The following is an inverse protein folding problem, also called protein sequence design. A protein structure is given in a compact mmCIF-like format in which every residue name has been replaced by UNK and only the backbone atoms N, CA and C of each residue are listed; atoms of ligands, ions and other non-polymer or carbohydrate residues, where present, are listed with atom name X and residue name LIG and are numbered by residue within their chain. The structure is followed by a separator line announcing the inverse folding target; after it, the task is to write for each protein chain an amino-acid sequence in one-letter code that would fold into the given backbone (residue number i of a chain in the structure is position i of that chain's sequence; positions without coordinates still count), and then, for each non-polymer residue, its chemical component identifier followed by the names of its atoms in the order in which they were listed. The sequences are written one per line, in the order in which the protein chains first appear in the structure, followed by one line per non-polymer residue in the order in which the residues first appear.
data_IF_449702703984
#
_entry.id   IF_449702703984
#
_cell.length_a   1.000
_cell.length_b   1.000
_cell.length_c   1.000
_cell.angle_alpha   90.00
_cell.angle_beta   90.00
_cell.angle_gamma   90.00
#
_symmetry.space_group_name_H-M   'P 1'
#
loop_
_entity.id
_entity.type
_entity.pdbx_description
1 polymer ?
#
# COMPACT_ATOMS: atom_id res chain seq x y z
N UNK A 1 61.06 -62.12 -2.77
CA UNK A 1 60.21 -61.37 -3.43
C UNK A 1 59.30 -60.53 -3.05
N UNK A 2 59.19 -59.02 -2.48
CA UNK A 2 58.37 -58.88 -1.44
C UNK A 2 57.65 -57.67 -2.46
N UNK A 3 56.49 -57.38 -3.00
CA UNK A 3 55.72 -56.91 -3.87
C UNK A 3 55.20 -55.57 -2.55
N UNK A 4 55.67 -54.13 -3.70
CA UNK A 4 55.33 -52.97 -2.41
C UNK A 4 53.53 -52.73 -2.96
N UNK A 5 52.68 -52.37 -2.46
CA UNK A 5 51.72 -51.85 -3.06
C UNK A 5 51.65 -50.53 -2.71
N UNK A 6 52.06 -49.43 -3.66
CA UNK A 6 52.03 -47.57 -3.71
C UNK A 6 49.61 -47.69 -3.85
N UNK A 7 49.65 -47.63 -2.46
CA UNK A 7 48.43 -46.65 -2.66
C UNK A 7 48.45 -45.43 -2.91
N UNK A 8 47.46 -44.98 -3.92
CA UNK A 8 47.58 -43.22 -4.64
C UNK A 8 46.26 -43.08 -3.64
N UNK A 9 46.66 -42.29 -2.88
CA UNK A 9 44.90 -41.52 -2.14
C UNK A 9 44.80 -39.98 -2.63
N UNK A 10 44.03 -40.61 -3.92
CA UNK A 10 43.44 -39.05 -4.83
C UNK A 10 42.55 -38.41 -3.63
N UNK A 11 42.52 -37.40 -3.05
CA UNK A 11 41.92 -36.12 -2.36
C UNK A 11 40.85 -35.76 -3.47
N UNK A 12 39.89 -35.84 -2.90
CA UNK A 12 38.94 -35.23 -3.70
C UNK A 12 39.51 -33.21 -3.04
N UNK A 13 39.12 -32.76 -3.45
CA UNK A 13 38.79 -31.03 -2.77
C UNK A 13 37.73 -30.81 -3.29
N UNK A 14 36.55 -31.20 -2.45
CA UNK A 14 35.46 -30.52 -2.38
C UNK A 14 35.55 -28.85 -2.09
N UNK A 15 35.38 -27.98 -3.21
CA UNK A 15 35.27 -26.73 -3.83
C UNK A 15 33.87 -26.87 -3.13
N UNK A 16 33.22 -26.59 -2.13
CA UNK A 16 32.08 -25.94 -1.87
C UNK A 16 31.95 -24.53 -1.81
N UNK A 17 31.43 -24.29 -3.21
CA UNK A 17 30.58 -22.88 -4.12
C UNK A 17 29.49 -22.49 -2.65
N UNK A 18 30.06 -21.82 -1.49
CA UNK A 18 28.90 -21.50 -0.81
C UNK A 18 28.39 -20.33 -1.64
N UNK A 19 27.45 -20.29 -2.45
CA UNK A 19 26.34 -19.05 -2.53
C UNK A 19 26.13 -18.43 -2.09
N UNK A 20 27.48 -17.12 -2.04
CA UNK A 20 26.55 -15.93 -1.03
C UNK A 20 25.37 -15.43 -1.39
N UNK A 21 24.62 -15.43 -1.09
CA UNK A 21 23.22 -15.43 -0.96
C UNK A 21 23.54 -13.44 -1.07
N UNK A 22 23.00 -12.88 -2.13
CA UNK A 22 22.98 -11.26 -1.83
C UNK A 22 22.26 -10.93 -1.15
N UNK A 23 22.69 -10.30 0.54
CA UNK A 23 21.89 -9.95 1.25
C UNK A 23 21.11 -8.93 0.50
N UNK A 24 19.78 -9.04 0.33
CA UNK A 24 18.78 -7.97 -0.24
C UNK A 24 18.49 -6.94 0.61
N UNK A 25 19.94 -6.12 0.10
CA UNK A 25 19.85 -4.48 0.80
C UNK A 25 18.77 -3.33 0.72
N UNK A 26 17.76 -3.88 1.86
CA UNK A 26 16.61 -2.50 2.07
C UNK A 26 16.49 -2.78 3.11
N UNK A 27 16.81 -1.60 3.73
CA UNK A 27 16.68 -1.27 5.22
C UNK A 27 15.24 0.12 4.87
N UNK A 28 14.23 -0.23 5.73
CA UNK A 28 13.54 0.73 5.92
C UNK A 28 13.69 2.44 6.48
N UNK A 29 14.88 2.18 6.96
CA UNK A 29 15.58 3.58 7.14
C UNK A 29 17.15 3.51 7.36
N UNK A 30 17.65 4.88 7.39
CA UNK A 30 19.00 4.71 7.54
C UNK A 30 19.38 5.77 8.71
N UNK A 31 19.94 5.29 9.70
CA UNK A 31 20.55 5.83 10.49
C UNK A 31 22.21 6.17 10.00
N UNK A 32 22.40 7.66 10.19
CA UNK A 32 23.74 7.86 9.63
C UNK A 32 25.02 7.95 11.08
N UNK A 33 25.89 7.65 11.42
CA UNK A 33 26.49 7.72 12.41
C UNK A 33 26.71 9.28 12.24
N UNK A 34 27.03 10.02 13.39
CA UNK A 34 27.22 11.60 13.96
C UNK A 34 28.17 12.40 13.40
N UNK A 35 29.45 11.23 13.03
CA UNK A 35 30.78 12.29 12.03
C UNK A 35 30.37 11.34 10.73
N UNK A 36 29.59 11.11 10.08
CA UNK A 36 28.92 10.62 8.86
C UNK A 36 29.63 11.82 7.76
N UNK A 37 30.42 11.41 7.09
CA UNK A 37 30.49 12.78 5.77
C UNK A 37 29.32 12.77 4.98
N UNK A 38 29.07 13.82 4.08
CA UNK A 38 27.96 13.72 3.08
C UNK A 38 28.19 12.63 2.44
N UNK A 39 29.49 12.28 1.60
CA UNK A 39 29.83 11.60 0.76
C UNK A 39 29.65 10.00 1.04
N UNK A 40 30.11 9.35 2.55
CA UNK A 40 29.92 8.30 3.07
C UNK A 40 27.42 8.73 3.18
N UNK A 41 26.89 9.48 3.61
CA UNK A 41 25.28 9.42 3.49
C UNK A 41 24.75 9.22 2.15
N UNK A 42 25.65 9.85 0.90
CA UNK A 42 25.20 9.39 -0.13
C UNK A 42 25.41 8.06 -0.46
N UNK A 43 26.33 7.28 -0.21
CA UNK A 43 27.07 6.14 -0.35
C UNK A 43 26.14 5.37 0.09
N UNK A 44 25.45 5.52 1.85
CA UNK A 44 24.43 5.14 2.27
C UNK A 44 23.25 4.54 1.75
N UNK A 45 22.70 6.08 1.48
CA UNK A 45 21.51 5.83 0.84
C UNK A 45 21.01 5.10 -0.64
N UNK A 46 22.57 5.33 -1.22
CA UNK A 46 22.32 4.94 -2.73
C UNK A 46 21.90 3.28 -2.60
N UNK A 47 22.12 3.02 -1.70
CA UNK A 47 22.27 1.11 -1.80
C UNK A 47 20.92 0.56 -1.07
N UNK A 48 19.75 2.17 -0.77
CA UNK A 48 18.81 1.58 -0.47
C UNK A 48 17.91 0.90 -1.86
N UNK A 49 17.38 -0.18 -1.30
CA UNK A 49 16.29 -0.53 -2.48
C UNK A 49 14.40 -0.77 -2.01
N UNK A 50 13.62 -0.79 -2.57
CA UNK A 50 12.55 -0.73 -2.41
C UNK A 50 12.54 -2.06 -1.58
N UNK A 51 11.10 -2.18 -0.42
CA UNK A 51 10.68 -3.52 -0.57
C UNK A 51 9.54 -3.88 -1.10
N UNK A 52 9.65 -5.64 -1.06
CA UNK A 52 8.93 -6.22 -2.20
C UNK A 52 7.77 -5.55 -2.11
N UNK A 53 6.70 -5.34 -0.98
CA UNK A 53 5.84 -4.67 -1.57
C UNK A 53 5.77 -3.08 -1.82
N UNK A 54 6.40 -2.53 -1.72
CA UNK A 54 7.01 -1.50 -2.30
C UNK A 54 6.95 -1.31 -4.02
N UNK A 55 7.82 -2.44 -4.19
CA UNK A 55 8.13 -2.74 -5.67
C UNK A 55 7.19 -3.26 -6.35
N UNK A 56 6.30 -4.28 -6.03
CA UNK A 56 4.68 -4.18 -6.07
C UNK A 56 3.84 -3.30 -6.61
N UNK A 57 3.99 -2.38 -5.61
CA UNK A 57 3.24 -0.94 -5.73
C UNK A 57 3.22 -0.48 -7.16
N UNK A 58 4.69 -0.34 -7.22
CA UNK A 58 5.15 0.74 -8.23
C UNK A 58 4.85 -0.18 -9.54
N UNK A 59 5.24 -1.37 -9.60
CA UNK A 59 5.01 -2.15 -10.73
C UNK A 59 3.31 -2.22 -11.11
N UNK A 60 2.73 -1.52 -10.12
CA UNK A 60 0.79 -1.86 -10.74
C UNK A 60 0.59 -0.63 -11.51
N UNK A 61 1.56 0.43 -11.62
CA UNK A 61 1.67 1.57 -12.27
C UNK A 61 0.52 2.41 -12.39
N UNK A 62 -0.45 1.32 -13.12
CA UNK A 62 -2.25 2.23 -13.12
C UNK A 62 -2.82 2.50 -12.06
N UNK A 63 -2.89 3.59 -11.31
CA UNK A 63 -3.58 2.92 -9.78
C UNK A 63 -4.80 4.74 -10.22
N UNK A 64 -6.23 4.08 -9.68
CA UNK A 64 -7.23 5.21 -9.58
C UNK A 64 -7.24 5.90 -8.48
N UNK A 65 -7.69 7.31 -7.97
CA UNK A 65 -7.98 7.61 -6.76
C UNK A 65 -9.03 7.92 -7.08
N UNK A 66 -10.29 7.51 -6.36
CA UNK A 66 -11.55 7.71 -6.29
C UNK A 66 -11.69 8.94 -4.67
N UNK A 67 -12.13 10.29 -5.42
CA UNK A 67 -11.82 11.26 -4.41
C UNK A 67 -13.68 11.97 -4.06
N UNK A 68 -14.32 10.79 -3.10
CA UNK A 68 -15.66 10.89 -2.88
C UNK A 68 -15.72 10.75 -1.07
N UNK A 69 -16.58 11.99 -0.96
CA UNK A 69 -16.92 12.16 0.48
C UNK A 69 -18.23 13.04 0.54
N UNK A 70 -17.85 13.92 1.75
CA UNK A 70 -18.70 15.17 2.13
C UNK A 70 -18.42 16.00 1.24
N UNK A 71 -17.51 16.64 0.83
CA UNK A 71 -17.25 17.69 -0.30
C UNK A 71 -17.77 17.67 -1.67
N UNK A 72 -18.16 16.39 -2.04
CA UNK A 72 -18.83 16.10 -3.01
C UNK A 72 -20.52 16.64 -3.71
N UNK A 73 -20.99 17.01 -1.79
CA UNK A 73 -22.09 17.14 -1.90
C UNK A 73 -22.29 18.84 -1.47
N UNK A 74 -21.01 19.72 -1.21
CA UNK A 74 -20.75 20.58 -0.43
C UNK A 74 -20.12 21.43 -1.69
N UNK A 75 -19.47 20.87 -2.34
CA UNK A 75 -18.65 21.53 -3.59
C UNK A 75 -17.11 22.38 -2.97
N UNK A 76 -17.26 22.12 -1.75
CA UNK A 76 -15.71 22.63 -1.53
C UNK A 76 -14.57 21.83 -1.56
N UNK A 77 -13.83 22.31 -1.87
CA UNK A 77 -12.37 21.53 -1.97
C UNK A 77 -12.14 21.14 -0.13
N UNK A 78 -11.85 21.72 -0.01
CA UNK A 78 -11.39 21.77 1.88
C UNK A 78 -13.00 21.68 2.95
N UNK A 79 -12.83 20.87 3.14
CA UNK A 79 -14.02 20.69 4.53
C UNK A 79 -13.34 21.52 5.57
N UNK A 80 -14.42 21.66 6.66
CA UNK A 80 -14.24 22.31 7.75
C UNK A 80 -14.89 21.52 9.34
N UNK A 81 -15.25 20.11 8.73
CA UNK A 81 -16.25 19.45 9.47
C UNK A 81 -16.88 19.62 10.86
N UNK A 82 -17.70 20.97 9.54
CA UNK A 82 -19.15 21.36 10.41
C UNK A 82 -20.01 21.75 9.86
N UNK A 83 -19.88 20.73 8.35
CA UNK A 83 -20.93 20.46 7.72
C UNK A 83 -21.96 19.35 8.62
N UNK A 84 -23.12 19.57 8.09
CA UNK A 84 -24.43 18.67 8.69
C UNK A 84 -24.39 16.92 8.40
N UNK A 85 -23.81 16.11 8.55
CA UNK A 85 -24.05 14.93 8.41
C UNK A 85 -24.93 14.15 7.26
N UNK A 86 -26.15 14.98 7.52
CA UNK A 86 -27.55 15.34 6.24
C UNK A 86 -27.63 15.10 5.52
N UNK A 87 -26.09 16.05 5.04
CA UNK A 87 -25.80 16.40 3.60
C UNK A 87 -25.23 15.37 2.66
N UNK A 88 -24.90 14.30 3.18
CA UNK A 88 -24.14 13.00 2.57
C UNK A 88 -25.55 12.09 2.52
N UNK A 89 -26.12 12.71 1.12
CA UNK A 89 -27.13 11.61 1.13
C UNK A 89 -27.06 11.16 -0.76
N UNK A 90 -26.10 10.45 -0.84
CA UNK A 90 -25.76 9.76 -2.12
C UNK A 90 -27.32 8.79 -2.76
N UNK A 91 -27.51 9.05 -3.86
CA UNK A 91 -28.81 8.49 -4.54
C UNK A 91 -28.75 7.58 -5.77
N UNK A 92 -27.51 7.87 -6.21
CA UNK A 92 -27.00 6.52 -6.85
C UNK A 92 -25.40 5.95 -6.97
N UNK A 93 -25.13 6.11 -5.93
CA UNK A 93 -23.65 5.59 -5.61
C UNK A 93 -24.16 4.56 -6.11
N UNK A 94 -23.05 3.71 -6.68
CA UNK A 94 -22.81 1.84 -7.25
C UNK A 94 -21.38 2.03 -7.39
N UNK A 95 -20.95 1.23 -6.45
CA UNK A 95 -19.61 0.93 -6.50
C UNK A 95 -18.78 0.05 -7.38
N UNK A 96 -19.53 -1.00 -7.44
CA UNK A 96 -20.09 -2.30 -8.73
C UNK A 96 -19.82 -1.63 -10.11
N UNK A 97 -20.16 -0.57 -10.28
CA UNK A 97 -20.04 0.48 -11.74
C UNK A 97 -18.71 1.07 -11.51
N UNK A 98 -18.06 2.16 -10.32
CA UNK A 98 -16.85 2.33 -10.43
C UNK A 98 -16.36 1.39 -11.05
N UNK A 99 -15.55 -0.13 -9.89
CA UNK A 99 -14.84 -0.97 -10.45
C UNK A 99 -14.93 -1.80 -11.75
N UNK A 100 -15.71 -1.63 -12.18
CA UNK A 100 -16.20 -2.26 -13.71
C UNK A 100 -15.38 -0.99 -14.69
N UNK A 101 -15.81 -0.15 -14.64
CA UNK A 101 -15.34 1.30 -15.29
C UNK A 101 -14.00 1.44 -15.09
N UNK A 102 -12.85 0.78 -13.88
CA UNK A 102 -11.64 1.03 -13.70
C UNK A 102 -11.23 -0.16 -14.05
N UNK A 103 -11.63 -1.44 -14.11
CA UNK A 103 -11.33 -2.94 -14.71
C UNK A 103 -11.22 -2.72 -16.05
N UNK A 104 -11.91 -1.62 -16.78
CA UNK A 104 -12.48 -1.94 -18.06
C UNK A 104 -11.25 -0.87 -18.90
N UNK A 105 -10.66 0.45 -17.53
CA UNK A 105 -10.09 1.15 -18.04
C UNK A 105 -8.41 0.56 -18.04
N UNK A 106 -7.86 -0.90 -17.51
CA UNK A 106 -6.50 -1.13 -17.31
C UNK A 106 -6.09 -0.84 -16.19
N UNK A 107 -6.98 -0.20 -15.05
CA UNK A 107 -6.35 0.02 -13.85
C UNK A 107 -6.32 -1.13 -12.71
N UNK A 108 -5.11 -1.23 -11.88
CA UNK A 108 -5.06 -2.07 -11.20
C UNK A 108 -5.39 -2.17 -9.90
N UNK A 109 -5.45 -1.01 -9.53
CA UNK A 109 -5.69 -0.50 -8.04
C UNK A 109 -6.66 0.22 -8.37
N UNK A 110 -7.44 0.23 -6.94
CA UNK A 110 -8.53 1.40 -6.34
C UNK A 110 -8.04 2.26 -5.08
N UNK A 111 -7.54 3.21 -5.40
CA UNK A 111 -7.80 4.00 -3.56
C UNK A 111 -9.29 4.58 -3.08
N UNK A 112 -9.62 4.61 -2.04
CA UNK A 112 -10.65 5.59 -1.83
C UNK A 112 -10.07 6.80 -0.86
N UNK A 113 -10.87 7.81 -0.98
CA UNK A 113 -10.57 8.73 0.20
C UNK A 113 -12.05 8.45 1.72
N UNK A 114 -11.42 7.48 2.63
CA UNK A 114 -12.46 6.69 3.38
C UNK A 114 -12.76 7.92 4.48
N UNK A 115 -11.59 8.85 4.46
CA UNK A 115 -11.71 9.65 5.54
C UNK A 115 -11.03 10.98 5.13
N UNK A 116 -11.77 12.27 4.43
CA UNK A 116 -10.96 13.56 4.15
C UNK A 116 -10.54 14.25 4.76
N UNK A 117 -9.86 15.42 4.57
CA UNK A 117 -9.89 16.70 5.41
C UNK A 117 -10.88 17.14 6.63
N UNK A 118 -12.47 17.20 6.19
CA UNK A 118 -13.65 17.60 6.86
C UNK A 118 -13.69 16.41 8.18
N UNK A 119 -13.17 14.94 8.11
CA UNK A 119 -12.91 14.71 9.20
C UNK A 119 -14.23 13.34 8.48
N UNK A 120 -15.14 13.50 7.68
CA UNK A 120 -16.25 12.94 7.98
C UNK A 120 -15.97 11.46 7.38
N UNK A 121 -16.52 10.29 7.57
CA UNK A 121 -16.00 8.68 7.69
C UNK A 121 -16.65 8.11 6.92
N UNK A 122 -16.88 7.37 5.92
CA UNK A 122 -17.47 6.74 4.86
C UNK A 122 -18.09 5.23 5.32
N UNK A 123 -18.07 5.08 6.53
CA UNK A 123 -18.14 3.86 7.12
C UNK A 123 -18.41 3.90 8.70
N UNK A 124 -18.86 3.08 9.16
CA UNK A 124 -19.61 3.16 10.17
C UNK A 124 -18.43 2.98 11.40
N UNK A 125 -18.37 3.98 12.28
CA UNK A 125 -17.17 4.28 13.13
C UNK A 125 -17.89 4.73 14.71
N UNK A 126 -17.20 3.71 15.66
CA UNK A 126 -17.41 4.22 17.44
C UNK A 126 -16.89 5.60 17.51
N UNK A 127 -15.66 6.19 16.79
CA UNK A 127 -15.18 7.25 17.29
C UNK A 127 -14.61 8.70 17.07
N UNK A 128 -15.90 8.23 16.16
CA UNK A 128 -16.84 9.87 15.93
C UNK A 128 -18.09 9.93 15.47
N UNK A 129 -19.26 11.08 15.53
CA UNK A 129 -20.41 11.02 14.84
C UNK A 129 -20.57 12.00 14.07
N UNK A 130 -19.50 12.20 13.79
CA UNK A 130 -19.10 13.06 11.79
C UNK A 130 -18.93 11.82 10.86
N UNK A 131 -19.93 10.84 10.31
CA UNK A 131 -20.26 9.76 9.41
C UNK A 131 -21.15 9.51 8.99
N UNK A 132 -20.93 8.33 8.19
CA UNK A 132 -22.44 8.01 7.51
C UNK A 132 -23.60 7.35 8.64
N UNK A 133 -23.30 7.05 9.78
CA UNK A 133 -24.08 6.38 10.48
C UNK A 133 -25.02 7.80 11.03
N UNK A 134 -24.97 9.36 10.77
CA UNK A 134 -26.00 10.08 11.13
C UNK A 134 -26.10 10.74 9.76
N UNK A 135 -25.98 10.09 8.58
CA UNK A 135 -26.21 10.36 7.61
C UNK A 135 -27.77 10.01 7.03
N UNK A 136 -28.77 10.70 6.37
CA UNK A 136 -30.01 9.57 5.81
C UNK A 136 -29.75 8.30 4.66
N UNK A 137 -28.40 8.26 3.99
CA UNK A 137 -28.39 7.35 3.60
C UNK A 137 -28.49 6.16 4.18
N UNK A 138 -29.05 5.50 3.24
CA UNK A 138 -29.81 3.88 3.91
C UNK A 138 -29.87 3.85 5.26
N UNK A 139 -30.31 4.67 5.75
CA UNK A 139 -30.91 4.87 6.83
C UNK A 139 -29.94 4.68 8.01
N UNK A 140 -28.44 5.61 7.81
CA UNK A 140 -27.14 5.62 8.61
C UNK A 140 -26.53 4.38 8.29
N UNK A 141 -26.96 3.18 7.79
CA UNK A 141 -26.53 2.19 7.72
C UNK A 141 -25.00 1.50 6.31
N UNK A 142 -25.29 2.92 5.86
CA UNK A 142 -24.29 2.56 4.82
C UNK A 142 -22.98 2.55 4.50
N UNK A 143 -21.98 1.75 3.76
CA UNK A 143 -20.81 1.88 4.38
C UNK A 143 -20.04 1.76 3.13
N UNK A 144 -19.61 3.08 2.72
CA UNK A 144 -18.68 2.61 1.14
C UNK A 144 -17.73 2.03 1.02
N UNK A 145 -17.06 2.45 2.31
CA UNK A 145 -15.53 1.48 2.22
C UNK A 145 -15.71 -0.03 2.50
N UNK A 146 -17.25 -0.36 2.72
CA UNK A 146 -17.14 -1.95 2.71
C UNK A 146 -17.79 -1.79 0.97
N UNK A 147 -18.54 -1.45 0.07
CA UNK A 147 -19.37 -1.65 -0.54
C UNK A 147 -18.18 -1.69 -2.07
N UNK A 148 -17.14 -0.69 -1.62
CA UNK A 148 -16.03 -0.61 -2.70
C UNK A 148 -15.34 -2.15 -2.98
N UNK A 149 -15.04 -2.44 -1.16
CA UNK A 149 -14.30 -4.02 -0.63
C UNK A 149 -15.35 -4.36 -2.26
N UNK A 150 -16.30 -5.01 -1.52
CA UNK A 150 -17.18 -6.03 -2.08
C UNK A 150 -16.79 -6.10 -3.49
N UNK A 151 -17.44 -4.68 -4.22
CA UNK A 151 -16.89 -4.91 -5.78
C UNK A 151 -15.78 -4.93 -6.34
N UNK A 152 -14.49 -5.19 -5.45
CA UNK A 152 -12.96 -5.59 -5.92
C UNK A 152 -13.43 -6.86 -5.77
N UNK A 153 -13.59 -7.73 -4.83
CA UNK A 153 -14.17 -9.56 -5.15
C UNK A 153 -14.57 -10.05 -5.72
#
# INVERSE_FOLDING_TARGET
MKKTIFSLALGLLMVSCASQSKEEYYEKHVEFPADATIEQKVDMVSRLVPTAQQLEWQQMEFTAFLHFGMNTFTGNEWGHGTDSPELFNPTELDCEQWVKALKDGGFKMALITAKHHDGFCLWQTATTEYSVKNSPWKDGKGDVVRELRDACE
#
